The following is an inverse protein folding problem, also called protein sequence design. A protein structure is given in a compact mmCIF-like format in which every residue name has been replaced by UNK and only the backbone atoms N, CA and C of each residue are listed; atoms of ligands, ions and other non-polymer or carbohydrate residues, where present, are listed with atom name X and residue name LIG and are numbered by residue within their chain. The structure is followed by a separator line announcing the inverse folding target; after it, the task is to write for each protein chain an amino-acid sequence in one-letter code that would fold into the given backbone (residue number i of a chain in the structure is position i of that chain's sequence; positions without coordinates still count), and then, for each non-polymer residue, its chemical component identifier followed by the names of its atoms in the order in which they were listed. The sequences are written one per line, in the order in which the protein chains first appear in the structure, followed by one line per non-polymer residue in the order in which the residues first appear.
data_IF_337468355926
#
_entry.id   IF_337468355926
#
_cell.length_a   1.000
_cell.length_b   1.000
_cell.length_c   1.000
_cell.angle_alpha   90.00
_cell.angle_beta   90.00
_cell.angle_gamma   90.00
#
_symmetry.space_group_name_H-M   'P 1'
#
loop_
_entity.id
_entity.type
_entity.pdbx_description
1 polymer ?
#
# COMPACT_ATOMS: atom_id res chain seq x y z
N UNK A 1 18.94 -48.34 -61.95
CA UNK A 1 18.36 -48.06 -62.93
C UNK A 1 19.62 -48.12 -64.12
N UNK A 2 19.16 -48.53 -65.22
CA UNK A 2 19.90 -47.65 -66.53
C UNK A 2 19.77 -46.82 -66.83
N UNK A 3 21.19 -46.20 -66.56
CA UNK A 3 21.17 -44.40 -66.70
C UNK A 3 21.08 -44.31 -68.33
N UNK A 4 20.02 -43.88 -68.61
CA UNK A 4 20.16 -43.43 -70.20
C UNK A 4 20.84 -41.82 -70.40
N UNK A 5 22.00 -41.90 -71.16
CA UNK A 5 22.82 -40.66 -70.91
C UNK A 5 21.92 -39.91 -72.21
N UNK A 6 21.56 -38.99 -71.50
CA UNK A 6 20.80 -38.01 -72.39
C UNK A 6 22.13 -36.58 -72.62
N UNK A 7 22.26 -35.95 -74.06
CA UNK A 7 22.87 -34.88 -74.40
C UNK A 7 22.24 -33.67 -74.47
N UNK A 8 22.43 -32.46 -73.33
CA UNK A 8 22.18 -31.35 -73.72
C UNK A 8 23.21 -30.40 -74.85
N UNK A 9 22.39 -29.82 -76.18
CA UNK A 9 23.32 -29.28 -76.77
C UNK A 9 23.26 -27.46 -76.46
N UNK A 10 24.34 -26.91 -76.25
CA UNK A 10 24.84 -25.38 -75.47
C UNK A 10 25.68 -25.11 -76.66
N UNK A 11 25.72 -23.44 -76.54
CA UNK A 11 26.89 -22.91 -77.40
C UNK A 11 28.38 -22.84 -76.55
N UNK A 12 29.21 -23.10 -77.33
CA UNK A 12 30.49 -22.64 -76.66
C UNK A 12 30.94 -22.05 -75.93
N UNK A 13 30.08 -20.52 -76.02
CA UNK A 13 30.43 -19.53 -74.71
C UNK A 13 29.27 -19.68 -73.46
N UNK A 14 28.82 -20.98 -73.41
CA UNK A 14 28.03 -21.26 -72.46
C UNK A 14 28.92 -22.29 -71.73
N UNK A 15 29.38 -23.47 -72.49
CA UNK A 15 30.27 -24.30 -71.88
C UNK A 15 31.66 -23.69 -71.15
N UNK A 16 32.41 -22.56 -71.77
CA UNK A 16 33.40 -21.92 -71.01
C UNK A 16 32.55 -21.09 -69.82
N UNK A 17 31.44 -20.78 -69.99
CA UNK A 17 30.56 -20.30 -68.50
C UNK A 17 30.82 -21.35 -67.42
N UNK A 18 29.98 -22.36 -68.13
CA UNK A 18 29.35 -23.80 -67.35
C UNK A 18 31.33 -24.68 -66.59
N UNK A 19 32.35 -24.66 -67.40
CA UNK A 19 33.03 -25.30 -67.14
C UNK A 19 33.92 -24.47 -65.77
N UNK A 20 33.90 -23.00 -66.10
CA UNK A 20 34.14 -21.83 -64.48
C UNK A 20 33.59 -21.88 -63.75
N UNK A 21 32.41 -22.11 -63.27
CA UNK A 21 31.06 -22.27 -62.80
C UNK A 21 31.08 -23.60 -62.05
N UNK A 22 31.78 -24.85 -62.57
CA UNK A 22 32.01 -25.98 -62.37
C UNK A 22 33.19 -25.94 -61.47
N UNK A 23 34.60 -25.43 -61.96
CA UNK A 23 35.45 -25.61 -61.60
C UNK A 23 35.75 -24.82 -60.07
N UNK A 24 34.70 -23.74 -60.02
CA UNK A 24 35.13 -22.35 -59.29
C UNK A 24 33.78 -23.19 -57.92
N UNK A 25 33.53 -24.08 -57.99
CA UNK A 25 32.39 -24.82 -57.38
C UNK A 25 33.22 -26.28 -56.80
N UNK A 26 34.39 -26.49 -57.76
CA UNK A 26 34.74 -28.05 -57.21
C UNK A 26 33.86 -29.22 -57.52
N UNK A 27 33.50 -29.19 -58.58
CA UNK A 27 31.90 -30.17 -58.86
C UNK A 27 32.45 -30.58 -60.99
N UNK A 28 31.82 -31.34 -60.65
CA UNK A 28 32.12 -32.31 -62.71
C UNK A 28 30.71 -31.04 -63.43
N UNK A 29 30.99 -31.12 -64.21
CA UNK A 29 29.39 -30.34 -65.20
C UNK A 29 28.54 -30.59 -64.81
N UNK A 30 28.20 -32.65 -64.89
CA UNK A 30 27.39 -33.01 -64.65
C UNK A 30 26.58 -33.31 -63.45
N UNK A 31 27.56 -32.97 -62.24
CA UNK A 31 27.09 -33.04 -60.95
C UNK A 31 26.33 -31.82 -60.83
N UNK A 32 27.12 -30.39 -61.35
CA UNK A 32 26.16 -28.91 -61.93
C UNK A 32 25.08 -28.84 -61.63
N UNK A 33 24.81 -29.46 -63.14
CA UNK A 33 24.22 -29.81 -63.93
C UNK A 33 22.67 -30.80 -63.17
N UNK A 34 22.87 -31.48 -62.51
CA UNK A 34 21.91 -32.44 -61.78
C UNK A 34 21.18 -31.24 -60.74
N UNK A 35 21.91 -30.76 -59.93
CA UNK A 35 21.73 -29.53 -59.02
C UNK A 35 21.10 -28.46 -59.17
N UNK A 36 21.55 -27.98 -60.48
CA UNK A 36 20.78 -26.70 -60.86
C UNK A 36 19.37 -27.36 -61.29
N UNK A 37 19.25 -28.41 -61.95
CA UNK A 37 17.91 -28.97 -62.10
C UNK A 37 17.04 -29.20 -60.90
N UNK A 38 17.58 -29.86 -59.85
CA UNK A 38 16.75 -29.94 -58.34
C UNK A 38 16.59 -28.76 -57.92
N UNK A 39 17.66 -27.93 -58.24
CA UNK A 39 17.36 -26.73 -57.17
C UNK A 39 16.41 -26.12 -57.90
N UNK A 40 16.10 -25.42 -58.88
CA UNK A 40 15.19 -24.59 -59.83
C UNK A 40 13.52 -26.00 -59.61
N UNK A 41 13.74 -27.38 -59.58
CA UNK A 41 12.27 -28.07 -59.73
C UNK A 41 11.98 -27.91 -58.01
N UNK A 42 13.02 -27.56 -57.24
CA UNK A 42 12.34 -27.60 -55.81
C UNK A 42 12.05 -26.49 -55.74
N UNK A 43 13.12 -24.83 -55.81
CA UNK A 43 12.64 -23.89 -55.47
C UNK A 43 11.41 -23.33 -56.42
N UNK A 44 11.05 -23.87 -57.39
CA UNK A 44 10.01 -23.28 -58.35
C UNK A 44 10.71 -21.83 -58.24
N UNK A 45 12.14 -21.16 -58.77
CA UNK A 45 12.70 -20.54 -59.23
C UNK A 45 12.56 -20.28 -60.81
N UNK A 46 12.16 -19.18 -61.53
CA UNK A 46 12.60 -19.08 -62.89
C UNK A 46 14.03 -18.84 -63.01
N UNK A 47 14.85 -19.55 -63.93
CA UNK A 47 16.33 -19.56 -64.50
C UNK A 47 16.55 -17.99 -65.08
N UNK A 48 15.28 -17.62 -65.74
CA UNK A 48 15.04 -16.50 -66.43
C UNK A 48 15.14 -15.19 -65.11
N UNK A 49 14.69 -15.03 -63.79
CA UNK A 49 14.28 -13.98 -62.79
C UNK A 49 16.21 -13.87 -62.36
N UNK A 50 17.62 -13.68 -63.22
CA UNK A 50 18.20 -12.71 -62.43
C UNK A 50 18.49 -11.93 -61.29
N UNK A 51 17.16 -11.33 -61.17
CA UNK A 51 17.06 -10.41 -59.86
C UNK A 51 16.81 -10.99 -58.91
N UNK A 52 16.02 -11.86 -58.82
CA UNK A 52 15.43 -12.47 -57.53
C UNK A 52 14.35 -12.00 -57.30
N UNK A 53 13.53 -11.46 -58.33
CA UNK A 53 12.25 -10.67 -57.39
C UNK A 53 11.35 -11.24 -56.47
N UNK A 54 11.11 -12.90 -56.82
CA UNK A 54 10.19 -13.71 -56.16
C UNK A 54 10.81 -13.82 -54.81
N UNK A 55 12.03 -13.74 -54.58
CA UNK A 55 12.41 -13.73 -52.82
C UNK A 55 12.47 -12.09 -52.29
N UNK A 56 12.68 -10.99 -53.36
CA UNK A 56 12.49 -9.69 -52.81
C UNK A 56 10.95 -9.40 -52.20
N UNK A 57 10.20 -10.44 -53.02
CA UNK A 57 8.99 -10.01 -53.00
C UNK A 57 8.52 -10.62 -51.62
N UNK A 58 8.63 -11.49 -50.94
CA UNK A 58 8.22 -12.75 -50.18
C UNK A 58 9.52 -11.72 -48.84
N UNK A 59 10.31 -11.19 -49.02
CA UNK A 59 11.03 -10.44 -47.70
C UNK A 59 10.26 -9.53 -47.62
N UNK A 60 9.78 -8.78 -48.40
CA UNK A 60 9.31 -7.21 -47.93
C UNK A 60 7.91 -7.54 -47.85
N UNK A 61 7.25 -8.70 -48.48
CA UNK A 61 5.68 -9.01 -47.94
C UNK A 61 6.02 -9.79 -46.16
N UNK A 62 6.77 -10.35 -45.49
CA UNK A 62 6.85 -11.03 -44.28
C UNK A 62 7.26 -9.51 -43.56
N UNK A 63 8.35 -8.55 -43.90
CA UNK A 63 8.33 -7.71 -43.39
C UNK A 63 7.15 -6.92 -43.43
N UNK A 64 6.42 -6.04 -44.13
CA UNK A 64 4.84 -5.71 -43.74
C UNK A 64 4.14 -6.15 -42.90
N UNK A 65 4.02 -7.54 -42.71
CA UNK A 65 3.34 -8.25 -41.60
C UNK A 65 4.14 -8.12 -40.27
N UNK A 66 5.06 -8.52 -39.90
CA UNK A 66 5.78 -7.86 -39.28
C UNK A 66 5.52 -6.43 -38.41
N UNK A 67 5.65 -4.96 -39.55
CA UNK A 67 5.32 -4.19 -38.94
C UNK A 67 3.90 -4.14 -38.49
N UNK A 68 3.11 -4.61 -39.75
CA UNK A 68 1.78 -4.64 -39.29
C UNK A 68 1.40 -5.18 -37.75
N UNK A 69 2.16 -6.10 -37.81
CA UNK A 69 1.65 -6.84 -36.26
C UNK A 69 2.34 -6.24 -35.10
N UNK A 70 3.30 -5.07 -35.20
CA UNK A 70 3.96 -4.40 -34.47
C UNK A 70 3.47 -3.13 -33.81
N UNK A 71 2.54 -2.43 -35.31
CA UNK A 71 1.55 -1.47 -34.85
C UNK A 71 0.23 -1.63 -34.50
N UNK A 72 -0.54 -3.14 -34.46
CA UNK A 72 -1.49 -3.67 -33.85
C UNK A 72 -1.08 -3.93 -32.34
N UNK A 73 0.17 -4.11 -32.10
CA UNK A 73 1.08 -4.26 -30.41
C UNK A 73 0.19 -3.52 -29.76
N UNK A 74 1.17 -2.05 -30.37
CA UNK A 74 1.26 -0.52 -30.16
C UNK A 74 0.11 -0.22 -29.87
N UNK A 75 -1.12 -0.42 -30.77
CA UNK A 75 -2.28 0.35 -30.33
C UNK A 75 -3.41 -0.66 -29.80
N UNK A 76 -3.30 -1.60 -29.40
CA UNK A 76 -4.21 -2.64 -28.45
C UNK A 76 -3.44 -2.86 -27.29
N UNK A 77 -2.18 -3.14 -27.00
CA UNK A 77 -1.23 -3.23 -25.92
C UNK A 77 -0.85 -2.47 -25.21
N UNK A 78 -0.12 -1.43 -25.78
CA UNK A 78 1.26 -1.18 -25.34
C UNK A 78 0.62 0.72 -24.87
N UNK A 79 0.16 0.83 -25.57
CA UNK A 79 -0.25 2.31 -25.80
C UNK A 79 -1.71 2.54 -24.15
N UNK A 80 -2.77 1.42 -24.05
CA UNK A 80 -3.59 1.19 -23.23
C UNK A 80 -2.81 0.77 -22.01
N UNK A 81 -1.65 0.11 -22.00
CA UNK A 81 -0.92 0.14 -20.70
C UNK A 81 -0.44 0.76 -20.02
N UNK A 82 0.42 2.06 -21.01
CA UNK A 82 0.64 2.83 -20.61
C UNK A 82 -0.34 3.86 -20.14
N UNK A 83 -1.34 4.13 -20.97
CA UNK A 83 -2.67 5.11 -20.36
C UNK A 83 -3.12 4.60 -18.94
N UNK A 84 -3.15 3.42 -19.15
CA UNK A 84 -3.93 2.83 -17.72
C UNK A 84 -2.44 2.88 -16.01
N UNK A 85 -1.55 2.34 -16.94
CA UNK A 85 -0.27 2.95 -15.77
C UNK A 85 -0.41 4.53 -15.27
N UNK A 86 -0.67 4.82 -16.07
CA UNK A 86 -0.73 6.51 -15.87
C UNK A 86 -1.59 6.90 -14.98
N UNK A 87 -3.02 6.75 -14.70
CA UNK A 87 -3.82 6.50 -14.88
C UNK A 87 -3.84 6.40 -13.42
N UNK A 88 -3.40 4.99 -13.17
CA UNK A 88 -3.44 4.25 -11.96
C UNK A 88 -2.18 4.90 -10.61
N UNK A 89 -1.20 5.48 -11.25
CA UNK A 89 -0.20 6.32 -10.45
C UNK A 89 -0.98 7.71 -10.04
N UNK A 90 -1.97 8.34 -10.50
CA UNK A 90 -2.53 9.53 -10.16
C UNK A 90 -3.78 9.00 -8.90
N UNK A 91 -4.21 7.63 -9.14
CA UNK A 91 -5.27 7.45 -8.42
C UNK A 91 -4.85 6.89 -7.32
N UNK A 92 -3.32 6.05 -7.00
CA UNK A 92 -2.36 6.17 -5.74
C UNK A 92 -2.03 7.57 -5.11
N UNK A 93 -1.89 8.57 -6.06
CA UNK A 93 -1.21 9.61 -5.86
C UNK A 93 -2.34 10.20 -4.74
N UNK A 94 -3.70 10.50 -4.96
CA UNK A 94 -4.66 11.05 -4.49
C UNK A 94 -5.26 10.30 -3.11
N UNK A 95 -5.02 8.47 -3.57
CA UNK A 95 -4.94 7.73 -2.42
C UNK A 95 -3.95 8.47 -1.28
N UNK A 96 -2.68 8.90 -1.23
CA UNK A 96 -1.63 8.94 -0.43
C UNK A 96 -2.28 10.08 -0.22
N UNK A 97 -2.51 11.39 -0.32
CA UNK A 97 -2.74 12.26 0.08
C UNK A 97 -3.89 12.59 0.70
N UNK A 98 -5.30 11.68 0.61
CA UNK A 98 -6.08 11.43 1.69
C UNK A 98 -5.87 10.60 2.77
N UNK A 99 -4.88 10.03 2.84
CA UNK A 99 -4.09 9.25 3.72
C UNK A 99 -3.57 10.35 4.37
N UNK A 100 -2.81 11.10 4.15
CA UNK A 100 -1.61 11.66 5.03
C UNK A 100 -2.49 13.01 5.60
N UNK A 101 -3.92 13.16 5.01
CA UNK A 101 -4.73 14.49 5.31
C UNK A 101 -5.97 13.80 6.32
N UNK A 102 -6.62 13.07 6.01
CA UNK A 102 -7.49 12.49 6.51
C UNK A 102 -7.56 11.56 7.73
N UNK A 103 -6.26 10.50 7.61
CA UNK A 103 -5.90 9.86 8.54
C UNK A 103 -4.62 10.27 9.66
N UNK A 104 -3.56 10.85 9.16
CA UNK A 104 -2.46 11.11 9.80
C UNK A 104 -3.15 12.44 10.43
N UNK A 105 -3.63 13.57 9.82
CA UNK A 105 -3.56 14.69 11.19
C UNK A 105 -4.87 14.49 11.87
N UNK A 106 -5.87 13.75 11.03
CA UNK A 106 -7.16 13.38 12.31
C UNK A 106 -6.51 12.92 13.32
N UNK A 107 -5.73 11.46 13.51
CA UNK A 107 -4.43 10.88 14.42
C UNK A 107 -4.02 11.68 15.25
N UNK A 108 -3.35 12.93 15.09
CA UNK A 108 -2.91 13.75 15.62
C UNK A 108 -3.44 14.62 16.41
N UNK A 109 -4.76 15.38 15.73
CA UNK A 109 -5.77 15.79 16.41
C UNK A 109 -6.86 15.04 17.71
N UNK A 110 -7.00 13.71 17.30
CA UNK A 110 -7.38 12.52 18.57
C UNK A 110 -6.50 12.57 19.51
N UNK A 111 -4.88 12.10 19.37
CA UNK A 111 -4.55 11.98 20.03
C UNK A 111 -4.17 13.65 21.27
N UNK A 112 -4.45 14.74 20.58
CA UNK A 112 -4.16 15.99 21.17
C UNK A 112 -5.08 15.87 22.04
N UNK A 113 -6.38 15.97 21.40
CA UNK A 113 -7.87 15.99 22.39
C UNK A 113 -7.66 14.80 23.61
N UNK A 114 -7.36 13.60 22.99
CA UNK A 114 -7.47 12.38 24.26
C UNK A 114 -6.29 13.34 25.54
N UNK A 115 -5.09 14.02 24.84
CA UNK A 115 -4.69 14.26 26.26
C UNK A 115 -4.96 15.11 26.66
N UNK A 116 -5.40 16.30 26.41
CA UNK A 116 -6.39 17.33 26.81
C UNK A 116 -7.43 16.87 27.42
N UNK A 117 -8.37 15.45 27.14
CA UNK A 117 -9.60 14.73 27.94
C UNK A 117 -8.59 14.42 29.12
N UNK A 118 -7.34 13.65 29.48
CA UNK A 118 -6.64 12.99 30.11
C UNK A 118 -6.88 13.97 31.39
N UNK A 119 -5.72 15.34 30.86
CA UNK A 119 -5.06 16.04 32.10
C UNK A 119 -6.69 16.91 32.86
N UNK A 120 -7.74 17.09 31.87
CA UNK A 120 -9.27 17.70 32.76
C UNK A 120 -9.74 16.62 33.92
N UNK A 121 -9.82 15.09 33.19
CA UNK A 121 -10.21 14.02 34.08
C UNK A 121 -9.26 14.16 34.98
N UNK A 122 -7.81 14.07 35.38
CA UNK A 122 -6.74 14.14 36.20
C UNK A 122 -7.56 15.18 37.37
N UNK A 123 -7.44 16.50 36.92
CA UNK A 123 -8.27 17.72 37.90
C UNK A 123 -9.37 17.31 38.17
N UNK A 124 -10.45 16.43 37.38
CA UNK A 124 -11.60 16.36 38.03
C UNK A 124 -11.43 15.59 39.35
N UNK A 125 -10.59 14.13 39.15
CA UNK A 125 -10.20 13.59 40.11
C UNK A 125 -10.12 14.00 41.43
N UNK A 126 -8.99 14.71 41.38
CA UNK A 126 -8.32 15.65 42.44
C UNK A 126 -9.04 16.75 43.11
N UNK A 127 -10.23 17.20 42.22
CA UNK A 127 -11.46 18.25 42.94
C UNK A 127 -12.31 16.77 43.82
N UNK A 128 -12.85 15.71 43.15
CA UNK A 128 -13.37 15.06 43.88
C UNK A 128 -13.27 14.09 45.17
N UNK A 129 -11.35 13.55 45.13
CA UNK A 129 -10.73 13.34 46.29
C UNK A 129 -11.25 14.47 47.49
N UNK A 130 -10.65 15.98 46.71
CA UNK A 130 -10.85 16.67 48.35
C UNK A 130 -12.43 16.79 48.51
N UNK A 131 -13.47 16.94 47.98
CA UNK A 131 -14.65 17.00 48.07
C UNK A 131 -14.83 15.64 49.01
N UNK A 132 -14.08 14.45 48.87
CA UNK A 132 -15.03 13.19 49.85
C UNK A 132 -13.73 13.50 51.16
N UNK A 133 -12.58 13.77 50.97
CA UNK A 133 -12.13 14.15 52.50
C UNK A 133 -12.52 14.99 53.32
N UNK A 134 -13.19 16.56 52.41
CA UNK A 134 -14.26 17.52 53.02
C UNK A 134 -15.63 16.93 53.88
N UNK A 135 -16.01 15.68 52.76
CA UNK A 135 -16.89 15.27 53.41
C UNK A 135 -17.10 14.70 54.52
N UNK A 136 -16.02 13.82 54.61
CA UNK A 136 -15.43 12.62 55.63
C UNK A 136 -14.92 13.26 56.96
N UNK A 137 -14.34 14.26 56.83
CA UNK A 137 -13.95 15.03 57.99
C UNK A 137 -15.38 16.11 58.85
N UNK A 138 -16.40 16.55 57.83
CA UNK A 138 -17.38 17.15 58.22
C UNK A 138 -18.26 15.83 59.03
N UNK A 139 -18.68 15.13 58.06
CA UNK A 139 -19.32 13.90 59.19
C UNK A 139 -18.93 13.23 60.47
N UNK A 140 -17.06 13.08 60.29
CA UNK A 140 -16.72 13.10 61.69
C UNK A 140 -16.88 14.04 62.75
N UNK A 141 -16.45 15.33 62.48
CA UNK A 141 -17.38 16.81 63.08
C UNK A 141 -18.71 16.43 63.68
N UNK A 142 -19.46 16.16 63.12
CA UNK A 142 -20.88 16.33 63.27
C UNK A 142 -21.22 15.58 64.70
N UNK A 143 -20.35 13.84 64.23
CA UNK A 143 -20.41 12.82 65.12
C UNK A 143 -20.01 13.53 66.72
N UNK A 144 -18.64 13.79 66.55
CA UNK A 144 -17.93 14.87 67.63
C UNK A 144 -19.07 15.42 68.71
N UNK A 145 -19.52 16.43 67.76
CA UNK A 145 -20.16 17.70 68.64
C UNK A 145 -21.82 16.91 69.23
N UNK A 146 -22.38 15.91 68.60
CA UNK A 146 -23.14 15.17 68.70
C UNK A 146 -22.96 14.24 69.77
N UNK A 147 -21.44 13.78 70.40
CA UNK A 147 -21.40 13.08 71.38
C UNK A 147 -20.38 13.72 72.52
N UNK A 148 -20.12 15.14 72.53
CA UNK A 148 -20.72 16.34 73.13
C UNK A 148 -22.21 16.71 73.69
N UNK A 149 -22.74 17.25 72.71
CA UNK A 149 -24.12 17.75 73.30
C UNK A 149 -24.63 16.60 73.91
N UNK A 150 -24.41 15.21 73.59
CA UNK A 150 -25.04 14.18 74.12
C UNK A 150 -24.95 14.09 75.87
N UNK A 151 -23.37 14.56 75.96
CA UNK A 151 -22.62 14.30 77.40
C UNK A 151 -23.48 15.59 78.20
N UNK A 152 -23.12 16.79 77.50
CA UNK A 152 -23.42 17.99 78.01
C UNK A 152 -25.22 17.51 78.86
N UNK A 153 -25.87 17.28 78.24
CA UNK A 153 -27.74 17.14 78.21
C UNK A 153 -27.37 16.04 79.22
N UNK A 154 -26.62 14.59 79.22
CA UNK A 154 -26.76 13.78 80.50
C UNK A 154 -26.50 14.24 81.49
N UNK A 155 -25.22 15.52 81.34
CA UNK A 155 -24.55 15.71 83.08
C UNK A 155 -25.54 16.80 83.21
N UNK A 156 -26.36 17.55 82.35
CA UNK A 156 -27.16 18.87 83.15
C UNK A 156 -28.27 17.58 83.43
N UNK A 157 -28.73 16.54 83.29
CA UNK A 157 -29.99 16.08 83.52
C UNK A 157 -29.65 15.84 85.13
N UNK A 158 -28.73 15.34 85.27
CA UNK A 158 -27.70 14.61 86.66
C UNK A 158 -28.05 15.45 87.51
N UNK A 159 -28.46 17.18 87.38
CA UNK A 159 -27.87 18.28 87.95
C UNK A 159 -29.53 18.33 88.61
N UNK A 160 -29.44 18.30 90.01
CA UNK A 160 -30.71 18.41 90.85
C UNK A 160 -31.31 19.73 91.17
N UNK A 161 -32.08 20.25 91.98
CA UNK A 161 -32.50 20.97 92.18
C UNK A 161 -31.89 22.20 93.27
N UNK A 162 -30.64 21.34 93.72
CA UNK A 162 -29.77 21.76 94.88
C UNK A 162 -28.33 22.35 94.17
N UNK A 163 -28.17 22.02 92.61
CA UNK A 163 -27.38 22.40 91.95
C UNK A 163 -26.61 23.90 91.89
N UNK A 164 -25.85 24.17 92.27
CA UNK A 164 -25.75 25.33 92.16
C UNK A 164 -25.65 26.42 91.07
N UNK A 165 -25.79 27.49 90.48
CA UNK A 165 -25.49 28.67 89.42
C UNK A 165 -23.91 28.59 88.81
N UNK A 166 -23.43 28.26 89.64
CA UNK A 166 -21.53 28.23 89.18
C UNK A 166 -21.33 26.98 88.86
N UNK A 167 -21.70 25.69 89.11
CA UNK A 167 -21.29 24.36 88.41
C UNK A 167 -22.47 23.95 87.30
N UNK A 168 -23.57 24.81 86.98
CA UNK A 168 -23.89 25.16 85.51
C UNK A 168 -23.20 25.84 85.04
N UNK A 169 -22.55 26.71 85.02
CA UNK A 169 -21.75 27.55 84.46
C UNK A 169 -20.17 26.81 83.99
N UNK A 170 -20.09 25.66 85.17
CA UNK A 170 -18.25 25.29 84.61
C UNK A 170 -18.71 24.63 83.65
N UNK A 171 -19.68 23.77 83.73
CA UNK A 171 -20.17 22.44 82.66
C UNK A 171 -20.75 23.56 81.39
N UNK A 172 -20.97 24.17 81.12
CA UNK A 172 -21.14 25.24 80.14
C UNK A 172 -19.68 25.33 79.55
N UNK A 173 -19.28 26.23 80.44
CA UNK A 173 -17.72 26.45 79.66
C UNK A 173 -17.18 25.53 79.53
N UNK A 174 -16.86 23.97 80.54
CA UNK A 174 -15.83 22.69 79.97
C UNK A 174 -16.66 22.50 78.40
N UNK A 175 -18.00 22.66 78.11
CA UNK A 175 -18.54 22.14 77.07
C UNK A 175 -18.08 23.16 75.83
N UNK A 176 -18.32 24.16 76.10
CA UNK A 176 -17.73 25.36 74.93
C UNK A 176 -16.20 24.84 74.44
N UNK A 177 -15.47 24.91 75.99
CA UNK A 177 -13.96 24.23 75.40
C UNK A 177 -13.71 23.04 74.54
N UNK A 178 -14.57 21.99 74.98
CA UNK A 178 -14.71 20.29 74.26
C UNK A 178 -15.03 21.25 72.70
N UNK A 179 -15.70 21.93 72.55
CA UNK A 179 -16.22 22.17 70.84
C UNK A 179 -14.82 23.40 70.17
N UNK A 180 -14.77 24.04 70.92
CA UNK A 180 -13.05 24.81 70.46
C UNK A 180 -11.69 23.81 70.25
N UNK A 181 -11.86 22.70 70.78
CA UNK A 181 -10.97 21.51 70.54
C UNK A 181 -11.50 20.95 69.24
N UNK A 182 -12.36 20.70 68.43
CA UNK A 182 -12.64 20.18 66.87
C UNK A 182 -12.15 20.62 65.94
#
# INVERSE_FOLDING_TARGET
MKEILRTVKYSIQDDVKFEKIALKLGRSKRLLFSQMLDYFYRSKKDPTDLNDELLKNTILKGQKEYIGFIKVQEKELLIPIKRDSARMIEAMKMIIDRFNVEVLKRNEELLENQSAQAKSLSALKEVAYNIELKMGSKERLKKSVMLILNSYIRERESMGMMTSAREKEELAEQTRRQIELL
#
